data_IF_279001441127
#
_entry.id   IF_279001441127
#
_cell.length_a   1.000
_cell.length_b   1.000
_cell.length_c   1.000
_cell.angle_alpha   90.00
_cell.angle_beta   90.00
_cell.angle_gamma   90.00
#
_symmetry.space_group_name_H-M   'P 1'
#
loop_
_entity.id
_entity.type
_entity.pdbx_description
1 polymer ?
#
# COMPACT_ATOMS: atom_id res chain seq x y z
N UNK A 1 4.04 -10.28 -8.38
CA UNK A 1 4.17 -8.96 -8.34
C UNK A 1 3.30 -8.11 -8.05
N UNK A 2 2.96 -7.42 -6.54
CA UNK A 2 1.64 -6.35 -6.52
C UNK A 2 2.30 -4.95 -6.15
N UNK A 3 2.04 -4.18 -6.72
CA UNK A 3 1.80 -2.88 -6.73
C UNK A 3 0.42 -2.33 -6.92
N UNK A 4 -0.53 -2.17 -5.46
CA UNK A 4 -1.51 -1.23 -6.46
C UNK A 4 -0.69 0.34 -5.67
N UNK A 5 -0.74 0.98 -6.80
CA UNK A 5 -0.35 2.59 -7.04
C UNK A 5 -1.46 2.83 -7.18
N UNK A 6 -2.15 4.08 -6.40
CA UNK A 6 -3.04 4.82 -6.90
C UNK A 6 -2.23 5.94 -7.44
N UNK A 7 -2.67 6.20 -8.96
CA UNK A 7 -2.06 7.01 -9.91
C UNK A 7 -0.59 5.99 -10.51
N UNK A 8 -1.18 5.01 -11.56
CA UNK A 8 0.54 5.11 -12.54
C UNK A 8 -0.03 4.73 -13.84
N UNK A 9 -0.55 6.18 -13.96
CA UNK A 9 -0.04 7.46 -15.36
C UNK A 9 1.13 8.02 -14.77
N UNK A 10 1.84 8.32 -15.47
CA UNK A 10 3.49 8.81 -15.28
C UNK A 10 3.09 9.92 -14.44
N UNK A 11 4.28 9.91 -13.17
CA UNK A 11 4.25 10.93 -12.46
C UNK A 11 4.09 12.43 -12.82
N UNK A 12 4.55 13.22 -13.83
CA UNK A 12 4.38 14.16 -14.62
C UNK A 12 2.60 14.21 -15.11
N UNK A 13 1.48 13.55 -14.74
CA UNK A 13 0.26 13.76 -14.55
C UNK A 13 0.04 14.27 -13.63
N UNK A 14 0.32 13.29 -12.18
CA UNK A 14 0.45 13.20 -11.01
C UNK A 14 0.77 15.14 -10.49
N UNK A 15 1.87 15.24 -10.92
CA UNK A 15 2.87 16.37 -10.51
C UNK A 15 2.10 17.58 -11.51
N UNK A 16 1.31 17.53 -12.48
CA UNK A 16 0.63 19.03 -13.46
C UNK A 16 -0.93 18.57 -12.88
N UNK A 17 -1.82 17.69 -12.47
CA UNK A 17 -2.95 18.50 -12.14
C UNK A 17 -3.08 18.26 -10.68
N UNK A 18 -1.58 17.77 -9.58
CA UNK A 18 -1.62 18.07 -8.07
C UNK A 18 -2.96 17.23 -7.16
N UNK A 19 -3.63 16.48 -7.91
CA UNK A 19 -4.95 16.18 -7.47
C UNK A 19 -4.74 15.26 -6.19
N UNK A 20 -5.53 14.97 -5.51
CA UNK A 20 -5.43 14.54 -4.21
C UNK A 20 -6.69 13.57 -3.59
N UNK A 21 -6.26 12.49 -3.98
CA UNK A 21 -7.12 11.50 -2.50
C UNK A 21 -7.89 11.88 -1.25
N UNK A 22 -8.95 11.77 -0.84
CA UNK A 22 -9.42 12.70 0.29
C UNK A 22 -9.82 11.29 0.84
N UNK A 23 -9.61 10.56 1.52
CA UNK A 23 -10.34 9.73 2.27
C UNK A 23 -10.17 8.78 3.14
N UNK A 24 -10.31 8.14 3.86
CA UNK A 24 -9.91 6.94 5.29
C UNK A 24 -9.32 5.85 4.71
N UNK A 25 -7.59 5.42 5.18
CA UNK A 25 -6.57 4.96 5.17
C UNK A 25 -7.09 4.03 6.56
N UNK A 26 -7.09 2.62 6.47
CA UNK A 26 -7.51 1.44 7.47
C UNK A 26 -6.46 0.54 7.65
N UNK A 27 -5.56 0.02 8.22
CA UNK A 27 -4.44 -0.82 8.17
C UNK A 27 -4.43 -1.40 9.20
N UNK A 28 -3.75 -2.84 9.04
CA UNK A 28 -3.30 -3.68 10.24
C UNK A 28 -2.05 -3.93 9.95
N UNK A 29 -1.20 -3.59 11.12
CA UNK A 29 0.44 -3.12 11.10
C UNK A 29 0.70 -4.91 11.03
N UNK A 30 1.82 -5.33 10.67
CA UNK A 30 2.59 -6.49 10.80
C UNK A 30 3.09 -6.74 12.09
N UNK A 31 2.75 -6.75 13.24
CA UNK A 31 3.52 -6.92 13.97
C UNK A 31 3.82 -8.18 14.39
N UNK A 32 3.91 -9.34 13.81
CA UNK A 32 4.45 -10.41 13.89
C UNK A 32 5.81 -11.15 12.80
N UNK A 33 5.74 -9.92 11.87
CA UNK A 33 6.72 -10.06 10.74
C UNK A 33 8.22 -9.03 11.82
N UNK A 34 9.24 -9.53 11.69
CA UNK A 34 10.59 -9.57 11.78
C UNK A 34 10.89 -8.44 10.77
N UNK A 35 11.17 -7.42 10.99
CA UNK A 35 11.46 -6.57 9.97
C UNK A 35 10.48 -4.94 9.87
N UNK A 36 11.31 -3.45 9.91
CA UNK A 36 11.02 -2.83 9.36
C UNK A 36 11.39 -1.86 7.76
N UNK A 37 10.50 -1.14 7.49
CA UNK A 37 10.25 -0.74 5.71
C UNK A 37 11.89 0.17 5.74
N UNK A 38 12.56 0.44 6.90
CA UNK A 38 13.25 1.14 6.74
C UNK A 38 14.72 0.47 6.96
N UNK A 39 15.15 -1.12 7.00
CA UNK A 39 15.55 -2.31 7.33
C UNK A 39 17.09 -2.28 6.26
N UNK A 40 18.30 -2.19 6.19
CA UNK A 40 19.42 -1.72 5.11
C UNK A 40 19.32 -3.19 4.31
N UNK A 41 18.75 -4.35 4.63
CA UNK A 41 19.13 -5.85 4.08
C UNK A 41 17.86 -5.87 3.37
N UNK A 42 18.35 -5.93 1.82
CA UNK A 42 17.14 -6.42 0.56
C UNK A 42 16.64 -8.21 0.92
N UNK A 43 15.82 -8.35 0.50
CA UNK A 43 15.33 -9.56 0.64
C UNK A 43 16.21 -10.77 -0.24
N UNK A 44 16.56 -11.54 -0.29
CA UNK A 44 17.62 -12.64 -1.20
C UNK A 44 16.85 -14.27 -1.24
N UNK A 45 16.66 -14.89 -1.51
CA UNK A 45 17.31 -16.46 -1.98
C UNK A 45 17.20 -16.81 0.13
N UNK A 46 16.82 -17.88 0.82
CA UNK A 46 17.04 -17.95 1.98
C UNK A 46 16.77 -16.75 3.02
N UNK A 47 15.94 -15.81 2.55
CA UNK A 47 16.06 -14.66 3.66
C UNK A 47 15.25 -15.57 4.86
N UNK A 48 15.65 -14.56 6.30
CA UNK A 48 15.59 -15.41 7.10
C UNK A 48 13.85 -15.05 7.82
N UNK A 49 13.81 -13.55 7.67
CA UNK A 49 12.04 -13.24 7.81
C UNK A 49 11.37 -13.78 6.91
N UNK A 50 11.01 -14.19 5.89
CA UNK A 50 10.23 -14.53 5.08
C UNK A 50 10.62 -15.82 5.87
N UNK A 51 11.09 -16.91 6.15
CA UNK A 51 11.80 -17.97 6.90
C UNK A 51 10.47 -18.08 7.84
N UNK A 52 11.02 -17.04 8.44
CA UNK A 52 10.58 -17.40 10.22
C UNK A 52 8.65 -17.04 9.73
N UNK A 53 8.29 -16.32 9.17
CA UNK A 53 7.02 -15.64 8.58
C UNK A 53 6.13 -17.44 8.13
N UNK A 54 7.00 -17.58 7.41
CA UNK A 54 6.35 -19.37 7.14
C UNK A 54 6.31 -20.16 8.08
N UNK A 55 7.12 -20.23 9.16
CA UNK A 55 7.02 -21.16 10.31
C UNK A 55 6.01 -20.32 10.84
N UNK A 56 5.63 -19.36 11.38
CA UNK A 56 4.52 -18.83 11.84
C UNK A 56 3.11 -19.35 11.01
N UNK A 57 3.25 -18.78 10.25
CA UNK A 57 1.66 -19.57 9.23
C UNK A 57 1.73 -20.69 9.63
N UNK A 58 2.44 -21.75 9.34
CA UNK A 58 2.47 -23.24 9.71
C UNK A 58 2.07 -23.42 10.86
N UNK A 59 2.45 -23.25 12.23
CA UNK A 59 1.85 -22.95 13.54
C UNK A 59 0.94 -22.37 13.30
N UNK A 60 0.25 -21.45 13.11
CA UNK A 60 -1.21 -20.96 13.18
C UNK A 60 -2.11 -21.74 12.04
N UNK A 61 -1.91 -22.43 11.28
CA UNK A 61 -2.65 -23.18 10.30
C UNK A 61 -2.39 -24.76 11.38
N UNK A 62 -1.42 -25.14 11.99
CA UNK A 62 -1.73 -26.64 12.92
C UNK A 62 -2.63 -26.24 13.93
N UNK A 63 -2.65 -25.03 14.90
CA UNK A 63 -3.60 -24.63 15.73
C UNK A 63 -5.11 -24.26 15.20
N UNK A 64 -5.05 -23.84 14.48
CA UNK A 64 -6.52 -23.89 13.54
C UNK A 64 -6.97 -25.34 13.49
N UNK A 65 -6.11 -25.91 12.75
CA UNK A 65 -6.45 -27.67 12.44
C UNK A 65 -7.20 -28.53 13.84
N UNK A 66 -6.57 -28.13 15.11
CA UNK A 66 -6.08 -28.36 15.91
C UNK A 66 -7.76 -28.26 16.92
N UNK A 67 -8.37 -27.08 16.57
CA UNK A 67 -9.00 -26.36 16.95
C UNK A 67 -8.54 -25.62 18.38
N UNK A 68 -7.56 -25.75 18.10
CA UNK A 68 -7.24 -24.94 19.40
C UNK A 68 -7.67 -23.16 19.17
N UNK A 69 -8.06 -22.61 19.54
CA UNK A 69 -8.62 -21.05 19.39
C UNK A 69 -7.03 -20.03 19.84
N UNK A 70 -6.86 -20.02 18.73
CA UNK A 70 -5.26 -19.03 18.74
C UNK A 70 -6.15 -17.87 19.64
N UNK A 71 -5.05 -17.58 20.81
CA UNK A 71 -5.87 -16.37 21.37
C UNK A 71 -5.80 -14.75 19.98
N UNK A 72 -6.99 -14.76 20.68
CA UNK A 72 -7.05 -13.67 19.31
C UNK A 72 -6.67 -12.40 19.55
N UNK A 73 -5.63 -12.42 19.10
CA UNK A 73 -4.78 -11.70 18.71
C UNK A 73 -5.24 -10.52 18.22
N UNK A 74 -5.79 -9.57 18.85
CA UNK A 74 -7.17 -8.42 18.83
C UNK A 74 -6.40 -7.62 17.51
N UNK A 75 -6.64 -7.93 16.40
CA UNK A 75 -6.34 -7.51 15.27
C UNK A 75 -6.56 -5.70 14.88
N UNK A 76 -5.42 -5.19 15.77
CA UNK A 76 -5.75 -3.69 15.82
C UNK A 76 -5.64 -2.64 14.84
N UNK A 77 -6.81 -2.36 14.62
CA UNK A 77 -7.01 -1.85 12.95
C UNK A 77 -6.55 -0.33 13.77
N UNK A 78 -4.91 0.21 13.17
CA UNK A 78 -4.62 1.58 12.79
C UNK A 78 -5.85 2.67 11.90
N UNK A 79 -5.84 4.12 12.03
CA UNK A 79 -6.93 4.26 10.83
C UNK A 79 -6.23 5.76 10.81
N UNK A 80 -5.87 5.74 9.86
CA UNK A 80 -5.43 7.64 9.12
C UNK A 80 -6.47 7.76 8.00
N UNK A 81 -6.83 9.49 8.32
CA UNK A 81 -7.58 10.02 7.40
C UNK A 81 -6.63 11.38 6.74
N UNK A 82 -6.99 11.73 6.03
CA UNK A 82 -6.57 12.87 5.08
C UNK A 82 -6.59 13.02 3.80
N UNK A 83 -6.23 13.66 3.13
CA UNK A 83 -5.64 14.20 1.70
C UNK A 83 -4.30 13.54 1.52
N UNK A 84 -4.28 12.69 0.17
CA UNK A 84 -3.01 11.95 -0.40
C UNK A 84 -3.09 12.58 -1.67
N UNK A 85 -1.49 12.67 -1.71
CA UNK A 85 -1.33 12.96 -3.44
C UNK A 85 -1.03 11.37 -3.91
N UNK A 86 -0.33 10.35 -3.27
CA UNK A 86 -0.22 8.97 -3.74
C UNK A 86 -0.33 8.18 -2.17
N UNK A 87 -1.04 6.73 -2.67
CA UNK A 87 -1.22 5.77 -2.06
C UNK A 87 -0.51 4.62 -2.38
N UNK A 88 0.20 4.17 -2.08
CA UNK A 88 1.16 2.79 -2.64
C UNK A 88 1.50 2.11 -1.37
N UNK A 89 1.63 0.89 -2.37
CA UNK A 89 1.48 -0.39 -1.80
C UNK A 89 2.07 -1.16 -2.47
N UNK A 90 3.31 -1.72 -1.78
CA UNK A 90 4.36 -2.79 -2.62
C UNK A 90 5.08 -3.78 -1.31
N UNK A 91 4.83 -4.92 -2.01
CA UNK A 91 5.35 -6.12 -1.43
C UNK A 91 6.86 -6.49 -2.03
N UNK A 92 7.46 -5.90 -2.79
CA UNK A 92 8.82 -5.95 -3.60
C UNK A 92 9.44 -4.95 -3.48
N UNK A 93 10.61 -4.85 -3.66
CA UNK A 93 11.73 -3.12 -3.65
C UNK A 93 11.24 -2.64 -4.78
N UNK A 94 10.46 -2.97 -6.09
CA UNK A 94 10.22 -2.26 -6.98
C UNK A 94 11.18 -1.79 -7.71
N UNK A 95 12.49 -2.01 -7.59
CA UNK A 95 14.00 -1.77 -7.99
C UNK A 95 13.84 -1.47 -9.96
N UNK A 96 14.20 -0.44 -10.18
CA UNK A 96 14.52 -0.66 -11.46
C UNK A 96 15.60 0.12 -12.14
N UNK A 97 16.16 0.34 -13.18
CA UNK A 97 17.64 1.18 -13.40
C UNK A 97 16.86 3.01 -13.36
N UNK A 98 16.28 3.38 -13.30
CA UNK A 98 15.40 4.43 -12.84
C UNK A 98 15.50 4.98 -11.38
N UNK A 99 14.89 3.90 -10.35
CA UNK A 99 14.68 3.83 -9.13
C UNK A 99 15.42 2.17 -8.65
N UNK A 100 16.89 2.54 -8.22
CA UNK A 100 18.12 1.78 -8.07
C UNK A 100 17.73 1.02 -6.93
N UNK A 101 17.26 1.43 -5.53
CA UNK A 101 16.42 1.07 -4.87
C UNK A 101 15.15 0.63 -4.47
N UNK A 102 14.50 1.11 -5.38
CA UNK A 102 13.02 1.05 -5.81
C UNK A 102 12.18 1.65 -5.02
N UNK A 103 10.71 1.69 -4.76
CA UNK A 103 10.05 2.30 -3.55
C UNK A 103 10.01 1.38 -2.48
N UNK A 104 10.38 0.39 -1.82
CA UNK A 104 10.15 0.30 -0.43
C UNK A 104 11.90 -1.00 -0.85
N UNK A 105 13.02 -0.81 -0.47
CA UNK A 105 14.07 -1.18 -0.89
C UNK A 105 14.05 -2.65 0.24
N UNK A 106 13.54 -2.26 1.47
CA UNK A 106 13.78 -3.52 2.40
C UNK A 106 12.57 -4.41 2.41
N UNK A 107 11.45 -4.01 1.54
CA UNK A 107 10.26 -4.87 0.94
C UNK A 107 10.81 -6.89 1.50
N UNK A 108 10.06 -7.38 1.78
CA UNK A 108 10.03 -9.17 1.73
C UNK A 108 9.41 -9.57 0.61
N UNK A 109 9.59 -10.49 0.09
CA UNK A 109 8.49 -11.16 -1.26
C UNK A 109 7.91 -11.94 -0.45
N UNK A 110 7.82 -12.52 0.20
CA UNK A 110 7.03 -14.01 1.25
C UNK A 110 6.77 -14.22 2.15
N UNK A 111 7.17 -12.76 3.10
CA UNK A 111 6.51 -12.34 4.69
C UNK A 111 4.88 -12.12 4.54
N UNK A 112 3.92 -12.27 3.72
CA UNK A 112 3.15 -12.04 3.81
C UNK A 112 2.40 -10.52 3.90
N UNK A 113 3.47 -9.57 4.48
CA UNK A 113 3.44 -8.02 4.30
C UNK A 113 3.65 -7.79 2.99
N UNK A 114 2.88 -6.46 3.63
CA UNK A 114 3.62 -4.80 1.86
C UNK A 114 3.95 -3.85 2.96
N UNK A 115 4.72 -3.17 2.55
CA UNK A 115 4.63 -1.92 2.46
C UNK A 115 4.30 -0.73 1.99
N UNK A 116 2.97 -0.04 3.01
CA UNK A 116 2.17 0.54 2.55
C UNK A 116 2.31 2.37 2.86
N UNK A 117 2.90 2.60 1.86
CA UNK A 117 3.35 4.27 1.84
C UNK A 117 1.84 5.16 1.27
N UNK A 118 2.25 6.38 2.36
CA UNK A 118 1.15 7.13 2.23
C UNK A 118 1.61 8.17 2.16
N UNK A 119 1.68 9.18 1.21
CA UNK A 119 2.04 10.42 0.36
C UNK A 119 1.04 11.57 0.94
N UNK A 120 1.04 12.25 2.08
CA UNK A 120 0.13 13.44 2.19
C UNK A 120 0.15 14.31 1.25
N UNK A 121 -0.53 15.77 1.25
CA UNK A 121 -0.95 16.86 0.46
C UNK A 121 0.46 17.22 1.09
N UNK A 122 1.07 17.78 -0.08
CA UNK A 122 2.05 18.89 -0.07
C UNK A 122 2.27 19.81 -0.85
N UNK A 123 3.53 20.70 -0.71
CA UNK A 123 3.78 21.77 -2.60
C UNK A 123 4.02 20.47 -3.27
N UNK A 124 3.96 21.22 -4.75
CA UNK A 124 4.41 20.84 -6.07
C UNK A 124 6.28 20.81 -5.65
N UNK A 125 6.71 21.18 -5.60
CA UNK A 125 8.33 21.51 -5.27
C UNK A 125 8.35 20.10 -4.19
N UNK A 126 7.91 19.84 -3.02
CA UNK A 126 8.73 18.52 -2.03
C UNK A 126 7.57 17.75 -3.39
N UNK A 127 7.10 17.58 -4.02
CA UNK A 127 6.79 16.32 -4.48
C UNK A 127 7.50 16.02 -5.28
N UNK A 128 8.49 16.90 -6.26
CA UNK A 128 9.28 16.61 -7.09
C UNK A 128 10.51 16.17 -6.77
N UNK A 129 10.66 17.07 -5.53
CA UNK A 129 11.89 16.70 -4.84
C UNK A 129 11.61 15.14 -4.41
N UNK A 130 10.66 14.67 -3.86
CA UNK A 130 10.28 13.15 -3.43
C UNK A 130 10.37 12.71 -4.89
N UNK A 131 9.82 12.82 -5.76
CA UNK A 131 10.10 12.09 -6.98
C UNK A 131 11.89 12.24 -7.41
N UNK A 132 12.56 13.04 -7.14
CA UNK A 132 13.97 12.59 -7.78
C UNK A 132 14.56 12.24 -6.32
N UNK A 133 14.26 11.88 -5.33
CA UNK A 133 14.61 10.87 -4.44
C UNK A 133 15.14 9.77 -4.77
N UNK A 134 13.78 9.11 -5.32
CA UNK A 134 13.71 7.58 -6.25
C UNK A 134 14.91 7.67 -6.93
N UNK A 135 15.85 8.37 -7.21
CA UNK A 135 16.76 8.53 -8.36
C UNK A 135 17.74 8.53 -7.63
N UNK A 136 18.20 8.34 -6.37
CA UNK A 136 19.42 8.30 -5.65
C UNK A 136 19.39 7.18 -4.75
N UNK A 137 20.61 7.26 -3.57
CA UNK A 137 20.61 6.81 -2.27
C UNK A 137 20.31 6.90 -1.22
N UNK A 138 19.35 7.90 -1.00
CA UNK A 138 19.37 8.93 -0.26
C UNK A 138 17.78 8.08 0.31
N UNK A 139 17.36 8.23 2.01
CA UNK A 139 15.72 7.91 2.32
C UNK A 139 14.59 7.73 1.66
N UNK A 140 13.33 7.27 1.02
CA UNK A 140 12.73 8.04 0.19
C UNK A 140 11.84 8.14 1.16
N UNK A 141 11.76 7.45 2.58
CA UNK A 141 10.79 8.02 3.51
C UNK A 141 11.30 9.15 4.25
N UNK A 142 12.28 9.94 4.51
CA UNK A 142 12.83 10.95 5.13
C UNK A 142 12.19 12.32 4.31
N UNK A 143 11.19 12.36 4.54
CA UNK A 143 10.16 13.08 4.19
C UNK A 143 9.20 13.15 5.25
N UNK A 144 8.94 14.67 5.98
CA UNK A 144 7.70 15.34 7.18
C UNK A 144 6.25 14.27 6.41
N UNK A 145 6.11 14.43 5.34
CA UNK A 145 4.63 14.14 4.00
C UNK A 145 4.78 13.02 3.91
N UNK A 146 5.72 11.88 3.91
CA UNK A 146 5.46 10.84 3.89
C UNK A 146 5.83 9.69 5.26
N UNK A 147 4.54 9.02 5.44
CA UNK A 147 4.42 7.96 6.18
C UNK A 147 4.21 6.21 5.39
N UNK A 148 5.35 5.43 6.31
CA UNK A 148 5.23 4.36 6.04
C UNK A 148 5.05 3.11 7.16
N UNK A 149 4.30 2.27 6.76
CA UNK A 149 3.63 1.08 7.33
C UNK A 149 3.53 -0.17 6.96
N UNK A 150 4.49 -0.96 7.62
CA UNK A 150 4.74 -2.37 7.36
C UNK A 150 3.37 -3.01 7.51
N UNK A 151 2.43 -3.66 6.66
CA UNK A 151 1.06 -3.84 6.74
C UNK A 151 0.42 -5.37 6.34
N UNK A 152 -0.26 -6.25 7.02
CA UNK A 152 -1.22 -7.32 6.69
C UNK A 152 -2.18 -7.35 5.30
N UNK A 153 -3.03 -6.43 5.80
CA UNK A 153 -4.11 -5.88 4.99
C UNK A 153 -4.26 -4.03 5.33
N UNK A 154 -4.80 -3.54 4.12
CA UNK A 154 -5.17 -2.27 4.47
C UNK A 154 -6.31 -1.91 3.45
N UNK A 155 -7.35 -1.18 4.09
CA UNK A 155 -8.18 -0.59 2.93
C UNK A 155 -8.56 0.59 3.45
N UNK A 156 -8.85 1.73 1.98
CA UNK A 156 -8.99 2.94 1.50
C UNK A 156 -10.71 3.18 1.70
N UNK A 157 -11.35 3.68 1.81
CA UNK A 157 -12.42 4.35 1.64
C UNK A 157 -12.50 6.18 0.82
N UNK A 158 -12.83 6.12 -0.09
CA UNK A 158 -12.81 7.79 -0.68
C UNK A 158 -14.22 8.43 0.50
N UNK A 159 -13.79 9.90 1.05
CA UNK A 159 -14.86 10.23 1.80
C UNK A 159 -15.81 10.66 1.46
N UNK A 160 -16.42 10.85 0.26
CA UNK A 160 -17.61 10.84 -0.62
C UNK A 160 -18.64 9.48 -0.59
N UNK A 161 -17.99 8.38 -0.11
CA UNK A 161 -18.72 7.10 0.34
C UNK A 161 -18.79 7.33 1.89
N UNK A 162 -18.18 8.02 2.50
CA UNK A 162 -18.84 8.01 4.30
C UNK A 162 -19.87 9.03 4.39
N UNK A 163 -19.78 10.10 3.60
CA UNK A 163 -21.41 10.55 3.31
C UNK A 163 -21.93 10.61 3.36
N UNK A 164 -22.42 9.60 2.20
CA UNK A 164 -23.55 8.65 1.64
C UNK A 164 -24.12 7.98 2.67
N UNK A 165 -23.17 6.77 3.40
CA UNK A 165 -23.96 5.81 4.46
C UNK A 165 -24.32 6.94 5.60
N UNK A 166 -24.02 7.65 6.02
CA UNK A 166 -24.31 8.44 7.08
C UNK A 166 -25.64 9.24 6.98
N UNK A 167 -25.76 9.96 5.60
CA UNK A 167 -27.34 10.35 5.15
C UNK A 167 -28.69 9.44 5.19
N UNK A 168 -28.12 8.19 5.46
CA UNK A 168 -29.50 7.33 5.60
C UNK A 168 -29.89 7.22 7.09
N UNK A 169 -29.45 8.16 7.97
CA UNK A 169 -29.52 7.55 9.45
C UNK A 169 -29.79 9.18 9.94
N UNK A 170 -30.33 9.73 8.98
CA UNK A 170 -31.21 10.84 9.87
C UNK A 170 -32.41 11.24 9.02
N UNK A 171 -33.79 10.89 9.46
CA UNK A 171 -34.80 10.68 8.84
C UNK A 171 -35.59 12.23 8.50
N UNK A 172 -35.80 12.48 7.30
CA UNK A 172 -37.20 13.51 6.91
C UNK A 172 -36.62 15.31 6.39
N UNK A 173 -36.55 15.21 5.17
CA UNK A 173 -37.23 15.58 4.25
C UNK A 173 -37.02 16.51 2.89
N UNK A 174 -37.69 15.27 1.94
CA UNK A 174 -38.18 16.26 0.78
C UNK A 174 -37.11 16.13 -0.66
N UNK A 175 -37.84 14.86 -0.87
CA UNK A 175 -37.98 15.38 -3.01
C UNK A 175 -36.71 16.40 -3.77
N UNK A 176 -35.74 15.44 -3.99
CA UNK A 176 -35.70 15.85 -5.78
C UNK A 176 -34.87 14.72 -6.24
N UNK A 177 -34.77 14.00 -5.99
CA UNK A 177 -33.46 12.71 -6.71
C UNK A 177 -33.94 12.06 -8.29
N UNK A 178 -33.73 12.66 -9.25
CA UNK A 178 -33.60 11.97 -10.17
C UNK A 178 -33.63 13.46 -11.10
N UNK A 179 -32.50 12.76 -12.24
CA UNK A 179 -31.79 13.36 -13.48
C UNK A 179 -30.58 14.30 -13.43
N UNK A 180 -29.59 14.04 -13.12
CA UNK A 180 -28.21 14.65 -13.55
C UNK A 180 -27.40 13.38 -14.12
N UNK A 181 -27.43 12.96 -15.48
CA UNK A 181 -26.85 11.76 -15.86
C UNK A 181 -26.17 12.53 -17.34
N UNK A 182 -25.99 13.71 -17.18
CA UNK A 182 -25.54 14.15 -18.44
C UNK A 182 -25.38 15.36 -19.15
N UNK A 183 -24.70 16.13 -17.93
CA UNK A 183 -23.99 17.27 -18.02
C UNK A 183 -23.09 17.66 -17.62
N UNK A 184 -21.82 18.27 -18.77
CA UNK A 184 -20.39 18.40 -18.11
C UNK A 184 -20.49 19.53 -17.27
N UNK A 185 -21.34 19.65 -16.31
CA UNK A 185 -20.79 21.06 -15.76
C UNK A 185 -21.58 20.85 -14.34
N UNK A 186 -22.08 19.70 -14.13
CA UNK A 186 -22.39 18.86 -12.98
C UNK A 186 -20.79 18.81 -11.75
N UNK A 187 -20.69 19.54 -10.92
CA UNK A 187 -19.52 18.81 -10.00
C UNK A 187 -20.14 18.00 -9.26
N UNK A 188 -20.80 17.20 -9.66
CA UNK A 188 -21.61 15.90 -8.83
C UNK A 188 -20.66 14.75 -9.22
N UNK A 189 -18.94 15.08 -8.67
CA UNK A 189 -18.31 14.31 -8.92
C UNK A 189 -18.74 12.63 -8.52
N UNK A 190 -18.60 11.74 -9.60
CA UNK A 190 -19.26 10.20 -9.23
C UNK A 190 -17.78 10.10 -8.41
N UNK A 191 -17.81 9.01 -7.15
CA UNK A 191 -16.81 9.05 -6.08
C UNK A 191 -15.71 8.11 -6.43
N UNK A 192 -15.14 8.15 -7.50
CA UNK A 192 -14.46 7.73 -8.68
C UNK A 192 -13.00 7.58 -7.86
N UNK A 193 -12.27 6.83 -7.42
CA UNK A 193 -11.14 6.70 -7.07
C UNK A 193 -10.26 5.83 -7.92
N UNK A 194 -9.00 5.57 -8.83
CA UNK A 194 -8.57 5.04 -9.72
C UNK A 194 -7.16 4.24 -9.09
N UNK A 195 -7.08 2.98 -9.44
CA UNK A 195 -5.75 1.90 -8.71
C UNK A 195 -5.51 1.38 -9.77
N UNK A 196 -4.17 1.67 -9.62
CA UNK A 196 -2.77 0.86 -10.76
C UNK A 196 -2.87 -0.21 -9.72
N UNK A 197 -2.90 -1.49 -10.15
CA UNK A 197 -2.68 -3.09 -10.02
C UNK A 197 -1.55 -4.03 -11.08
N UNK A 198 -0.15 -3.24 -10.91
CA UNK A 198 0.84 -4.06 -11.83
C UNK A 198 0.51 -3.64 -13.13
N UNK A 199 0.25 -2.52 -13.40
CA UNK A 199 -0.28 -1.90 -14.69
C UNK A 199 -1.89 -2.00 -15.15
N UNK A 200 -2.90 -2.38 -14.68
CA UNK A 200 -4.03 -2.67 -14.89
C UNK A 200 -4.82 -1.55 -13.93
N UNK A 201 -6.04 -0.73 -14.35
CA UNK A 201 -6.57 0.03 -13.63
C UNK A 201 -8.38 0.18 -13.16
N UNK A 202 -8.24 -0.77 -12.40
CA UNK A 202 -9.30 -0.35 -11.51
C UNK A 202 -10.15 1.16 -10.76
N UNK A 203 -11.34 0.87 -11.36
CA UNK A 203 -11.96 2.64 -10.47
C UNK A 203 -12.75 1.77 -9.62
N UNK A 204 -12.82 2.18 -8.14
CA UNK A 204 -13.67 1.83 -7.58
C UNK A 204 -13.20 2.85 -5.95
N UNK A 205 -14.54 3.28 -5.63
CA UNK A 205 -14.17 4.18 -4.41
C UNK A 205 -13.58 3.69 -3.09
N UNK A 206 -13.65 2.67 -3.22
CA UNK A 206 -13.03 1.52 -1.49
C UNK A 206 -12.39 0.50 -2.35
N UNK A 207 -11.48 0.29 -1.75
CA UNK A 207 -10.34 -1.13 -1.88
C UNK A 207 -10.62 -1.83 -0.42
N UNK A 208 -10.28 -3.06 -0.31
CA UNK A 208 -9.71 -3.41 0.37
C UNK A 208 -8.27 -4.34 -0.21
N UNK A 209 -7.45 -4.70 0.74
CA UNK A 209 -6.17 -5.37 -0.29
C UNK A 209 -5.48 -6.38 1.20
N UNK A 210 -5.45 -7.55 1.27
CA UNK A 210 -4.52 -8.33 2.07
C UNK A 210 -3.54 -8.93 1.41
N UNK A 211 -2.55 -9.39 1.93
CA UNK A 211 -1.57 -9.78 2.27
C UNK A 211 -0.96 -11.31 2.58
N UNK A 212 -0.61 -11.86 1.00
CA UNK A 212 -0.44 -13.28 1.49
C UNK A 212 0.88 -13.85 1.57
N UNK A 213 1.36 -14.85 2.99
CA UNK A 213 2.39 -15.14 2.84
C UNK A 213 2.47 -16.16 2.14
N UNK A 214 3.90 -16.36 1.17
CA UNK A 214 4.24 -17.49 0.11
C UNK A 214 3.17 -18.31 -0.68
N UNK A 215 2.12 -17.10 -0.62
CA UNK A 215 1.16 -17.92 -1.87
C UNK A 215 1.34 -18.50 -3.12
N UNK A 216 2.63 -18.30 -3.87
CA UNK A 216 3.08 -18.27 -4.96
C UNK A 216 4.43 -18.83 -5.11
N UNK A 217 4.81 -19.88 -5.63
CA UNK A 217 6.43 -20.56 -6.06
C UNK A 217 6.75 -19.62 -7.60
N UNK A 218 7.84 -18.89 -7.32
CA UNK A 218 8.87 -18.40 -8.25
C UNK A 218 9.53 -18.52 -8.92
N UNK A 219 9.90 -18.82 -10.11
CA UNK A 219 11.73 -18.55 -10.41
C UNK A 219 12.18 -17.36 -10.72
N UNK A 220 13.24 -17.09 -10.09
CA UNK A 220 13.35 -15.59 -10.03
C UNK A 220 15.24 -15.74 -10.22
N UNK A 221 15.50 -14.24 -10.73
CA UNK A 221 17.09 -14.01 -10.83
C UNK A 221 17.31 -12.52 -10.06
N UNK A 222 18.71 -12.58 -10.22
CA UNK A 222 18.60 -11.26 -9.22
C UNK A 222 18.66 -11.40 -7.49
N UNK A 223 18.13 -12.07 -7.17
CA UNK A 223 17.65 -12.49 -5.69
C UNK A 223 18.71 -13.50 -4.99
N UNK A 224 19.78 -14.02 -5.71
CA UNK A 224 20.41 -15.31 -5.34
C UNK A 224 21.19 -14.73 -3.91
N UNK A 225 22.17 -15.40 -3.09
CA UNK A 225 22.51 -14.85 -1.76
C UNK A 225 23.93 -14.19 -2.61
N UNK A 226 23.99 -13.30 -1.47
CA UNK A 226 25.48 -12.71 -2.05
C UNK A 226 26.71 -13.47 -1.50
N UNK A 227 26.99 -14.50 -2.18
CA UNK A 227 27.89 -15.42 -1.32
C UNK A 227 28.77 -13.74 -1.64
N UNK A 228 29.26 -13.33 0.13
CA UNK A 228 30.14 -12.92 0.32
C UNK A 228 31.49 -13.45 -0.48
N UNK A 229 31.72 -12.20 -1.55
CA UNK A 229 33.63 -12.49 -1.96
C UNK A 229 34.30 -12.17 -0.32
N UNK A 230 34.54 -13.04 0.56
CA UNK A 230 35.23 -13.06 1.51
C UNK A 230 36.62 -14.45 1.08
N UNK A 231 37.31 -14.08 -0.01
CA UNK A 231 38.52 -14.44 0.12
C UNK A 231 39.14 -13.74 -1.03
N UNK A 232 40.16 -12.96 -0.74
CA UNK A 232 41.65 -13.24 -0.83
C UNK A 232 42.28 -12.00 -0.17
#
# INVERSE_FOLDING_TARGET
MFCLHCTLFPGLKTFLSHHCYEGTVSFLPAQHTVGSPRDRKPCRAGCFVCRQSRQQLEEEQKKALYGLEAAEDVEEWQVVCGKFLAINATNMSCACRRSPRGLSPAAHLGDGSSDLILIRKCSRFNFLRFLIRHTNQQDQFDFTFVEVYRVKKFQFTSKHVEDEDSDLKEGGKKRFGHICSSHPSCCCAVSNSSWNCDGEVLHSPAIEVRFHCQLVRLFARGIEENLNVETI
#
